data_IF_054084401155
#
_entry.id   IF_054084401155
#
_cell.length_a   1.000
_cell.length_b   1.000
_cell.length_c   1.000
_cell.angle_alpha   90.00
_cell.angle_beta   90.00
_cell.angle_gamma   90.00
#
_symmetry.space_group_name_H-M   'P 1'
#
loop_
_entity.id
_entity.type
_entity.pdbx_description
1 polymer ?
#
# COMPACT_ATOMS: atom_id res chain seq x y z
N UNK A 1 -0.28 0.08 -5.27
CA UNK A 1 -0.04 -0.37 -3.79
C UNK A 1 -1.21 -1.08 -3.21
N UNK A 2 -1.19 -1.99 -3.19
CA UNK A 2 -2.56 -2.96 -2.46
C UNK A 2 -2.23 -3.62 -1.31
N UNK A 3 -2.53 -3.09 0.00
CA UNK A 3 -1.94 -3.50 1.09
C UNK A 3 -3.03 -3.37 2.44
N UNK A 4 -2.56 -4.14 3.59
CA UNK A 4 -3.46 -3.53 5.02
C UNK A 4 -2.30 -2.51 5.87
N UNK A 5 -2.04 -1.34 5.10
CA UNK A 5 -1.44 0.05 4.91
C UNK A 5 -1.81 0.64 6.73
N UNK A 6 -3.18 0.66 6.85
CA UNK A 6 -3.75 1.43 7.69
C UNK A 6 -3.37 0.88 9.09
N UNK A 7 -3.15 -0.60 8.98
CA UNK A 7 -3.32 -1.45 10.11
C UNK A 7 -2.19 -1.53 11.05
N UNK A 8 -2.08 -1.69 12.39
CA UNK A 8 -1.21 -1.56 13.69
C UNK A 8 -0.34 -3.11 13.28
N UNK A 9 -0.50 -4.02 12.55
CA UNK A 9 -0.01 -5.37 12.04
C UNK A 9 0.98 -4.87 12.17
N UNK A 10 2.18 -6.05 11.64
CA UNK A 10 3.14 -6.01 11.17
C UNK A 10 3.49 -5.82 9.41
N UNK A 11 2.70 -6.68 8.92
CA UNK A 11 2.18 -6.22 7.33
C UNK A 11 1.74 -4.89 7.79
N UNK A 12 1.20 -4.22 8.04
CA UNK A 12 1.15 -2.90 8.05
C UNK A 12 2.08 -1.74 7.83
N UNK A 13 2.77 -2.03 9.44
CA UNK A 13 4.31 -1.99 9.72
C UNK A 13 5.15 -1.42 8.13
N UNK A 14 5.07 -2.68 7.69
CA UNK A 14 6.16 -2.79 6.82
C UNK A 14 5.68 -2.29 5.09
N UNK A 15 4.40 -2.58 4.82
CA UNK A 15 3.03 -1.55 4.15
C UNK A 15 3.65 -0.04 3.87
N UNK A 16 3.50 0.27 5.59
CA UNK A 16 3.96 2.02 5.15
C UNK A 16 5.00 2.12 5.01
N UNK A 17 5.87 1.40 5.39
CA UNK A 17 7.79 1.48 4.89
C UNK A 17 8.04 1.83 3.46
N UNK A 18 7.28 0.59 2.93
CA UNK A 18 7.26 0.65 1.09
C UNK A 18 6.35 1.62 0.51
N UNK A 19 5.25 2.11 0.97
CA UNK A 19 4.96 3.28 0.78
C UNK A 19 5.63 4.60 1.04
N UNK A 20 6.31 4.73 1.84
CA UNK A 20 7.37 6.01 2.46
C UNK A 20 8.55 5.94 0.88
N UNK A 21 8.80 4.65 0.96
CA UNK A 21 9.64 4.66 -0.03
C UNK A 21 9.53 4.79 -1.73
N UNK A 22 8.30 4.34 -1.94
CA UNK A 22 7.26 4.61 -3.06
C UNK A 22 7.32 6.06 -3.54
N UNK A 23 7.06 6.92 -2.08
CA UNK A 23 6.66 8.63 -2.13
C UNK A 23 7.39 9.03 -2.79
N UNK A 24 8.86 8.75 -2.30
CA UNK A 24 10.71 9.78 -2.03
C UNK A 24 10.41 9.37 -3.47
N UNK A 25 10.26 8.08 -3.94
CA UNK A 25 10.70 7.77 -5.95
C UNK A 25 9.68 8.69 -6.49
N UNK A 26 8.13 8.36 -6.00
CA UNK A 26 7.22 9.52 -7.24
C UNK A 26 7.82 10.93 -7.17
N UNK A 27 8.20 11.28 -6.40
CA UNK A 27 9.11 13.07 -6.44
C UNK A 27 10.25 12.84 -7.56
N UNK A 28 10.82 11.89 -7.34
CA UNK A 28 12.06 11.58 -8.19
C UNK A 28 11.76 11.28 -10.04
N UNK A 29 11.18 10.09 -9.94
CA UNK A 29 10.90 9.41 -11.14
C UNK A 29 9.45 9.50 -11.61
N UNK A 30 8.46 10.91 -11.24
CA UNK A 30 7.91 11.25 -12.01
C UNK A 30 6.37 10.63 -11.89
N UNK A 31 6.17 9.60 -11.38
CA UNK A 31 5.30 8.58 -11.32
C UNK A 31 3.70 9.03 -10.06
N UNK A 32 2.63 8.46 -10.62
CA UNK A 32 1.80 8.46 -9.46
C UNK A 32 1.44 7.13 -9.03
N UNK A 33 0.96 7.49 -7.50
CA UNK A 33 0.64 6.12 -6.44
C UNK A 33 -0.81 5.97 -6.21
N UNK A 34 -1.64 5.25 -6.79
CA UNK A 34 -2.74 4.29 -6.06
C UNK A 34 -2.85 3.84 -4.65
N UNK A 35 -3.66 3.88 -3.67
CA UNK A 35 -3.53 2.46 -2.68
C UNK A 35 -4.67 2.05 -2.19
N UNK A 36 -5.13 1.13 -2.55
CA UNK A 36 -5.99 -0.11 -1.51
C UNK A 36 -5.41 -0.13 -0.51
N UNK A 37 -6.05 -0.23 0.14
CA UNK A 37 -6.00 -0.06 2.05
C UNK A 37 -7.08 -1.52 1.95
N UNK A 38 -6.21 -2.41 2.45
CA UNK A 38 -6.62 -3.64 2.69
C UNK A 38 -7.63 -3.67 4.28
N UNK A 39 -8.65 -4.08 4.23
CA UNK A 39 -9.34 -4.69 5.55
C UNK A 39 -9.26 -5.68 5.97
N UNK A 40 -7.96 -5.93 6.98
CA UNK A 40 -7.99 -7.32 8.02
C UNK A 40 -8.82 -7.53 9.34
N UNK A 41 -9.86 -7.54 9.01
CA UNK A 41 -10.80 -7.13 10.29
C UNK A 41 -10.49 -7.48 11.47
N UNK A 42 -9.49 -7.98 12.20
CA UNK A 42 -8.93 -7.97 13.71
C UNK A 42 -7.80 -7.29 13.96
N UNK A 43 -7.49 -6.38 12.79
CA UNK A 43 -6.25 -5.41 13.33
C UNK A 43 -6.69 -4.11 13.67
N UNK A 44 -6.33 -3.33 14.58
CA UNK A 44 -6.70 -1.97 14.31
C UNK A 44 -6.10 -0.98 13.70
N UNK A 45 -6.95 0.10 13.15
CA UNK A 45 -6.77 1.00 12.21
C UNK A 45 -6.43 2.24 12.50
N UNK A 46 -4.84 2.65 11.94
CA UNK A 46 -4.72 4.01 12.37
C UNK A 46 -5.51 5.03 11.42
N UNK A 47 -6.14 5.77 11.93
CA UNK A 47 -6.90 6.85 11.08
C UNK A 47 -6.34 8.00 11.22
N UNK A 48 -5.35 8.62 12.56
CA UNK A 48 -4.78 9.44 12.42
C UNK A 48 -3.98 10.28 11.31
N UNK A 49 -4.32 11.24 10.50
CA UNK A 49 -3.97 11.62 9.65
C UNK A 49 -2.20 12.17 9.64
N UNK A 50 -2.10 12.61 11.10
CA UNK A 50 -0.72 13.43 11.88
C UNK A 50 0.14 12.26 11.97
N UNK A 51 -0.10 10.88 12.38
CA UNK A 51 0.86 10.00 12.54
C UNK A 51 1.52 9.59 11.58
N UNK A 52 2.69 9.13 11.76
CA UNK A 52 4.12 8.87 11.00
C UNK A 52 4.19 9.72 10.04
N UNK A 53 4.46 10.65 10.79
CA UNK A 53 5.43 12.08 10.53
C UNK A 53 3.80 12.96 9.20
N UNK A 54 2.96 12.45 9.04
CA UNK A 54 1.97 12.94 8.37
C UNK A 54 1.70 11.92 7.25
N UNK A 55 2.63 10.41 7.20
CA UNK A 55 2.49 9.60 6.57
C UNK A 55 1.14 9.05 5.78
N UNK A 56 0.30 8.99 7.17
CA UNK A 56 -1.29 8.44 6.82
C UNK A 56 -2.08 9.29 6.26
N UNK A 57 -1.87 10.58 6.19
CA UNK A 57 -2.60 11.56 5.49
C UNK A 57 -2.36 11.17 4.31
N UNK A 58 -0.99 11.27 3.96
CA UNK A 58 -0.52 10.66 2.19
C UNK A 58 -1.51 9.39 1.70
N UNK A 59 -1.49 8.74 2.68
CA UNK A 59 -2.18 7.26 2.35
C UNK A 59 -3.52 7.96 1.92
N UNK A 60 -4.06 8.32 2.92
CA UNK A 60 -5.65 8.61 2.73
C UNK A 60 -5.59 9.45 1.36
N UNK A 61 -5.02 10.35 0.81
CA UNK A 61 -5.50 11.02 0.00
C UNK A 61 -5.24 10.58 -1.54
N UNK A 62 -4.67 8.77 -1.35
CA UNK A 62 -4.27 8.57 -2.62
C UNK A 62 -5.35 6.94 -2.43
N UNK A 63 -5.82 6.79 -1.50
CA UNK A 63 -6.90 5.41 -1.10
C UNK A 63 -7.84 5.85 -2.43
N UNK A 64 -8.02 4.08 -3.06
CA UNK A 64 -9.18 4.13 -3.39
C UNK A 64 -9.29 2.62 -4.31
N UNK A 65 -10.12 2.05 -4.72
CA UNK A 65 -10.03 0.72 -4.91
C UNK A 65 -9.48 0.73 -6.40
N UNK A 66 -8.34 -0.40 -6.28
CA UNK A 66 -7.65 0.07 -7.81
C UNK A 66 -8.41 -0.94 -8.69
N UNK A 67 -8.18 -0.57 -10.31
CA UNK A 67 -9.02 -1.35 -11.38
C UNK A 67 -7.54 -1.03 -12.45
N UNK A 68 -7.37 -2.44 -13.14
CA UNK A 68 -6.27 -2.36 -14.29
C UNK A 68 -6.71 -1.15 -14.90
N UNK A 69 -5.84 -1.15 -16.15
CA UNK A 69 -4.70 -1.51 -16.00
C UNK A 69 -3.60 -0.44 -15.55
N UNK A 70 -2.55 -1.72 -14.60
CA UNK A 70 -1.51 -0.28 -13.88
C UNK A 70 0.21 -0.66 -14.60
N UNK A 71 0.88 -0.03 -14.17
CA UNK A 71 2.78 -0.25 -15.21
C UNK A 71 3.23 -1.52 -14.12
N UNK A 72 3.07 -1.07 -12.81
CA UNK A 72 3.70 -1.84 -12.06
C UNK A 72 2.62 -2.19 -10.48
N UNK A 73 2.37 -2.93 -9.69
CA UNK A 73 1.68 -3.09 -8.83
C UNK A 73 2.84 -4.25 -7.61
N UNK A 74 2.39 -3.47 -6.24
CA UNK A 74 3.02 -4.03 -5.28
C UNK A 74 2.10 -4.28 -4.41
N UNK A 75 1.96 -5.32 -4.24
CA UNK A 75 0.76 -6.37 -3.51
C UNK A 75 1.75 -7.21 -1.63
N UNK A 76 1.18 -6.67 -0.65
CA UNK A 76 1.62 -6.89 0.50
C UNK A 76 0.82 -7.86 0.62
N UNK A 77 0.48 -8.95 0.55
CA UNK A 77 -1.07 -9.65 1.16
C UNK A 77 -0.50 -10.80 1.11
N UNK A 78 -1.13 -11.89 1.75
CA UNK A 78 -0.51 -13.48 1.73
C UNK A 78 -0.81 -14.05 0.00
N UNK A 79 0.79 -15.03 0.01
CA UNK A 79 0.42 -15.07 -1.44
C UNK A 79 -0.69 -15.69 -2.00
N UNK A 80 -1.98 -16.57 -1.41
CA UNK A 80 -2.76 -16.62 -2.20
C UNK A 80 -3.45 -15.48 -2.33
N UNK A 81 -3.76 -14.16 -2.02
CA UNK A 81 -3.91 -13.30 -1.96
C UNK A 81 -3.77 -12.06 -3.36
N UNK A 82 -2.47 -12.77 -3.73
CA UNK A 82 -1.80 -11.77 -5.04
C UNK A 82 -2.85 -11.98 -6.15
N UNK A 83 -3.03 -10.98 -7.00
CA UNK A 83 -3.57 -10.95 -7.96
C UNK A 83 -2.35 -10.33 -8.76
N UNK A 84 -2.43 -11.43 -10.12
CA UNK A 84 -1.32 -10.84 -11.09
C UNK A 84 -1.72 -10.53 -12.42
N UNK A 85 -3.30 -10.16 -12.49
CA UNK A 85 -3.47 -9.02 -13.71
C UNK A 85 -4.14 -7.54 -13.04
N UNK A 86 -3.88 -7.23 -12.39
CA UNK A 86 -3.70 -5.54 -11.94
C UNK A 86 -2.88 -4.94 -12.38
N UNK A 87 -1.29 -5.61 -13.06
CA UNK A 87 -0.58 -4.34 -13.75
C UNK A 87 -0.27 -5.14 -14.64
N UNK A 88 0.66 -4.59 -15.14
CA UNK A 88 1.96 -5.21 -16.45
C UNK A 88 3.21 -6.16 -15.39
N UNK A 89 3.34 -5.84 -14.70
CA UNK A 89 4.64 -6.20 -13.32
C UNK A 89 3.63 -5.85 -12.43
N UNK A 90 4.01 -7.40 -11.46
CA UNK A 90 2.98 -7.58 -10.38
C UNK A 90 4.62 -7.93 -9.20
N UNK A 91 4.56 -7.27 -8.39
CA UNK A 91 5.23 -7.18 -7.03
C UNK A 91 4.66 -7.63 -5.74
N UNK A 92 4.64 -9.25 -5.44
CA UNK A 92 4.22 -10.00 -4.40
C UNK A 92 5.14 -9.74 -3.17
N UNK A 93 4.84 -9.45 -2.03
CA UNK A 93 5.48 -9.67 -0.94
C UNK A 93 4.68 -9.80 0.27
N UNK A 94 5.41 -11.00 1.04
CA UNK A 94 4.76 -11.17 2.18
C UNK A 94 5.68 -11.28 3.07
N UNK A 95 5.23 -11.56 4.68
CA UNK A 95 6.05 -11.42 5.69
C UNK A 95 5.79 -12.44 7.08
N UNK A 96 7.00 -13.36 6.88
CA UNK A 96 7.29 -14.11 7.58
C UNK A 96 7.79 -14.22 9.05
#
# INVERSE_FOLDING_TARGET
LRAPILTSSGYGVHSRQIFSWLLSESKIRNFEIDVECLNWGNCSWIVDDTKEMGLIGEVMKRSKKVAPPYDVTFQVQLPDEWNSELGKFNVGITIQ
#
